data_IF_687789904295
#
_entry.id   IF_687789904295
#
_cell.length_a   1.000
_cell.length_b   1.000
_cell.length_c   1.000
_cell.angle_alpha   90.00
_cell.angle_beta   90.00
_cell.angle_gamma   90.00
#
_symmetry.space_group_name_H-M   'P 1'
#
loop_
_entity.id
_entity.type
_entity.pdbx_description
1 polymer ?
#
# COMPACT_ATOMS: atom_id res chain seq x y z
N UNK A 1 -19.98 14.34 -9.48
CA UNK A 1 -18.28 14.78 -10.38
C UNK A 1 -17.37 14.40 -9.46
N UNK A 2 -17.28 12.91 -9.91
CA UNK A 2 -15.99 12.21 -8.87
C UNK A 2 -14.63 12.65 -9.55
N UNK A 3 -14.48 13.48 -8.61
CA UNK A 3 -12.46 14.18 -8.96
C UNK A 3 -11.84 13.24 -8.61
N UNK A 4 -11.07 12.68 -9.12
CA UNK A 4 -9.97 12.23 -9.55
C UNK A 4 -8.73 13.32 -8.80
N UNK A 5 -9.19 13.12 -7.74
CA UNK A 5 -7.44 13.69 -6.00
C UNK A 5 -6.71 12.66 -6.61
N UNK A 6 -5.67 13.57 -7.51
CA UNK A 6 -4.47 13.22 -7.48
C UNK A 6 -3.99 13.46 -5.93
N UNK A 7 -3.74 12.35 -5.06
CA UNK A 7 -2.86 12.48 -4.05
C UNK A 7 -2.40 13.25 -4.26
N UNK A 8 -2.22 14.20 -2.84
CA UNK A 8 -1.63 15.61 -2.76
C UNK A 8 0.19 14.94 -2.50
N UNK A 9 0.96 16.15 -2.97
CA UNK A 9 2.24 15.78 -2.29
C UNK A 9 2.23 15.63 -1.18
N UNK A 10 2.03 16.01 -0.08
CA UNK A 10 2.36 15.68 1.35
C UNK A 10 1.39 13.74 1.78
N UNK A 11 0.19 13.82 0.73
CA UNK A 11 -0.04 12.49 1.32
C UNK A 11 0.68 11.28 0.65
N UNK A 12 0.82 11.37 -0.87
CA UNK A 12 1.94 10.73 -0.75
C UNK A 12 3.26 10.86 -0.46
N UNK A 13 3.79 11.48 0.26
CA UNK A 13 4.71 11.61 1.33
C UNK A 13 4.59 10.95 2.51
N UNK A 14 3.16 11.06 2.92
CA UNK A 14 3.27 10.44 4.22
C UNK A 14 3.16 8.46 3.89
N UNK A 15 1.88 8.07 2.88
CA UNK A 15 1.89 6.77 2.58
C UNK A 15 3.62 6.10 2.34
N UNK A 16 4.27 7.05 1.58
CA UNK A 16 5.57 6.15 1.36
C UNK A 16 6.42 6.45 2.66
N UNK A 17 6.57 7.32 3.47
CA UNK A 17 6.98 7.44 4.54
C UNK A 17 6.94 5.96 5.79
N UNK A 18 5.33 5.73 5.89
CA UNK A 18 4.59 4.34 6.16
C UNK A 18 5.21 3.33 5.52
N UNK A 19 5.18 2.94 4.36
CA UNK A 19 5.88 2.23 3.59
C UNK A 19 7.11 1.68 4.31
N UNK A 20 8.17 2.61 4.02
CA UNK A 20 9.48 2.62 4.47
C UNK A 20 9.94 1.94 5.93
N UNK A 21 8.79 2.85 6.65
CA UNK A 21 9.02 2.52 8.54
C UNK A 21 8.29 1.36 8.70
N UNK A 22 7.33 0.74 8.05
CA UNK A 22 6.86 -0.60 8.28
C UNK A 22 7.79 -2.06 7.58
N UNK A 23 8.46 -1.26 5.98
CA UNK A 23 9.28 -2.36 5.59
C UNK A 23 10.55 -2.35 6.23
N UNK A 24 11.05 -1.21 6.94
CA UNK A 24 12.23 -1.86 7.65
C UNK A 24 12.24 -2.51 9.03
N UNK A 25 11.30 -2.45 9.57
CA UNK A 25 10.35 -3.04 10.65
C UNK A 25 10.79 -4.03 10.77
N UNK A 26 10.22 -4.62 9.56
CA UNK A 26 9.59 -6.21 9.44
C UNK A 26 10.78 -6.41 9.02
N UNK A 27 11.82 -6.11 8.63
CA UNK A 27 12.93 -6.57 7.33
C UNK A 27 12.48 -7.27 6.24
N UNK A 28 11.23 -6.49 5.71
CA UNK A 28 10.88 -6.84 3.65
C UNK A 28 11.01 -5.45 2.99
N UNK A 29 12.03 -5.05 3.43
CA UNK A 29 12.18 -3.75 2.58
C UNK A 29 13.04 -4.21 1.24
N UNK A 30 14.12 -5.47 1.53
CA UNK A 30 14.50 -6.28 0.17
C UNK A 30 13.53 -6.99 -0.61
N UNK A 31 12.32 -7.17 -0.36
CA UNK A 31 11.44 -8.22 -0.70
C UNK A 31 10.46 -7.26 -1.82
N UNK A 32 10.70 -6.90 -2.93
CA UNK A 32 9.52 -6.18 -3.49
C UNK A 32 8.31 -6.28 -3.86
N UNK A 33 7.92 -7.75 -3.58
CA UNK A 33 6.55 -8.64 -3.77
C UNK A 33 6.11 -8.19 -2.37
N UNK A 34 6.58 -8.39 -0.94
CA UNK A 34 5.75 -7.93 0.24
C UNK A 34 5.62 -6.43 0.14
N UNK A 35 6.83 -5.33 0.01
CA UNK A 35 6.57 -4.25 -0.35
C UNK A 35 5.82 -3.79 -1.11
N UNK A 36 5.08 -4.11 -2.49
CA UNK A 36 4.12 -4.43 -2.98
C UNK A 36 2.39 -4.25 -2.27
N UNK A 37 2.51 -5.49 -1.78
CA UNK A 37 1.48 -5.71 -0.64
C UNK A 37 1.60 -4.66 0.63
N UNK A 38 2.48 -4.05 1.01
CA UNK A 38 1.99 -3.47 2.15
C UNK A 38 1.77 -2.32 1.75
N UNK A 39 2.04 -1.96 0.48
CA UNK A 39 2.07 0.00 -0.21
C UNK A 39 0.16 -0.23 -0.76
N UNK A 40 -0.39 -1.58 -1.38
CA UNK A 40 -1.60 -1.32 -1.60
C UNK A 40 -2.42 -1.68 -0.31
N UNK A 41 -2.10 -2.31 0.75
CA UNK A 41 -2.81 -1.77 2.08
C UNK A 41 -2.99 -0.56 2.76
N UNK A 42 -1.71 0.23 2.75
CA UNK A 42 -1.61 1.50 2.70
C UNK A 42 -2.63 2.39 2.18
N UNK A 43 -2.46 1.96 1.31
CA UNK A 43 -3.59 2.86 -0.21
C UNK A 43 -4.60 2.65 0.25
N UNK A 44 -5.47 1.12 0.51
CA UNK A 44 -6.63 0.91 1.09
C UNK A 44 -7.14 1.96 2.68
N UNK A 45 -5.70 1.25 2.99
CA UNK A 45 -6.31 2.45 4.84
C UNK A 45 -6.59 4.03 4.26
N UNK A 46 -5.99 4.71 3.82
CA UNK A 46 -6.18 5.59 3.65
C UNK A 46 -7.22 6.17 2.44
N UNK A 47 -7.89 5.52 1.44
CA UNK A 47 -8.73 5.51 0.60
C UNK A 47 -10.10 5.68 1.64
N UNK A 48 -9.78 4.88 2.71
CA UNK A 48 -10.85 4.40 3.79
C UNK A 48 -11.16 5.49 4.80
N UNK A 49 -10.56 6.75 5.06
CA UNK A 49 -10.11 7.55 5.53
C UNK A 49 -9.18 7.77 6.28
N UNK A 50 -8.26 6.75 6.64
CA UNK A 50 -7.22 7.08 7.84
C UNK A 50 -6.33 8.20 6.83
N UNK A 51 -6.27 9.36 7.33
CA UNK A 51 -5.02 10.80 6.62
C UNK A 51 -4.16 10.84 8.00
N UNK A 52 -4.36 10.66 8.97
CA UNK A 52 -3.43 10.53 9.78
C UNK A 52 -2.11 9.67 10.05
N UNK A 53 -1.20 9.86 9.75
CA UNK A 53 0.62 9.54 9.97
C UNK A 53 0.46 8.68 10.88
N UNK A 54 -0.03 8.41 11.92
CA UNK A 54 0.55 7.48 13.62
C UNK A 54 -1.04 6.72 13.12
N UNK A 55 -2.24 6.64 13.19
CA UNK A 55 -3.02 5.65 12.68
C UNK A 55 -3.12 5.05 11.74
N UNK A 56 -2.60 5.82 10.56
CA UNK A 56 -2.41 4.89 9.07
C UNK A 56 -0.76 4.01 9.39
N UNK A 57 0.04 4.38 10.35
CA UNK A 57 1.36 3.50 10.77
C UNK A 57 1.13 2.40 11.67
N UNK A 58 0.08 2.78 12.56
CA UNK A 58 -0.36 1.63 13.69
C UNK A 58 -1.55 0.42 12.83
N UNK A 59 -2.44 1.43 11.75
CA UNK A 59 -3.18 0.08 11.00
C UNK A 59 -2.34 -0.43 10.33
N UNK A 60 -1.53 0.01 9.33
CA UNK A 60 -0.32 -0.68 8.34
C UNK A 60 0.27 -1.96 9.32
N UNK A 61 0.64 -1.65 10.45
CA UNK A 61 1.62 -2.66 11.03
C UNK A 61 0.32 -3.40 11.51
N UNK A 62 -0.59 -3.37 12.31
CA UNK A 62 -1.66 -4.55 12.36
C UNK A 62 -1.73 -5.52 11.08
N UNK A 63 -2.07 -4.79 9.73
CA UNK A 63 -2.32 -5.53 8.45
C UNK A 63 -1.45 -6.54 8.28
N UNK A 64 0.05 -5.44 8.42
CA UNK A 64 1.50 -6.55 7.87
C UNK A 64 1.55 -7.78 8.90
N UNK A 65 0.88 -7.54 9.64
CA UNK A 65 0.92 -8.38 10.99
C UNK A 65 -0.26 -9.89 10.61
N UNK A 66 -1.31 -9.54 10.51
CA UNK A 66 -2.37 -10.56 9.95
C UNK A 66 -1.59 -11.16 8.39
N UNK A 67 -0.99 -10.37 7.70
CA UNK A 67 -0.60 -10.96 6.07
C UNK A 67 0.77 -11.69 6.64
N UNK A 68 1.25 -11.66 7.57
CA UNK A 68 2.51 -12.86 8.69
C UNK A 68 1.75 -13.82 8.46
N UNK A 69 0.33 -14.29 8.93
CA UNK A 69 -0.16 -15.22 9.66
C UNK A 69 -0.92 -16.27 8.26
N UNK A 70 -1.60 -14.93 7.27
CA UNK A 70 -2.59 -15.25 6.25
C UNK A 70 -1.45 -15.61 5.09
N UNK A 71 -0.94 -17.05 4.98
CA UNK A 71 -0.64 -16.90 3.37
C UNK A 71 -1.15 -17.55 3.08
N UNK A 72 -2.29 -16.72 2.41
CA UNK A 72 -3.54 -17.16 1.30
C UNK A 72 -3.75 -16.42 0.23
N UNK A 73 -2.83 -16.69 -0.95
CA UNK A 73 -3.74 -16.65 -2.08
C UNK A 73 -4.96 -15.13 -2.46
N UNK A 74 -4.20 -14.73 -3.49
CA UNK A 74 -5.34 -13.68 -3.84
C UNK A 74 -4.63 -13.35 -5.24
N UNK A 75 -5.40 -13.54 -6.55
CA UNK A 75 -4.57 -13.50 -7.83
C UNK A 75 -3.67 -12.45 -8.22
N UNK A 76 -2.67 -12.73 -8.83
CA UNK A 76 -2.13 -11.47 -9.93
C UNK A 76 -3.59 -11.59 -11.21
N UNK A 77 -4.31 -10.88 -11.22
CA UNK A 77 -4.94 -10.29 -12.28
C UNK A 77 -3.64 -9.62 -13.07
N UNK A 78 -2.99 -10.37 -14.26
CA UNK A 78 -2.22 -9.40 -15.03
C UNK A 78 -3.20 -9.10 -15.54
N UNK A 79 -2.70 -7.54 -15.56
CA UNK A 79 -3.72 -6.73 -16.69
C UNK A 79 -2.39 -6.25 -17.53
N UNK A 80 -2.93 -6.81 -19.13
CA UNK A 80 -2.31 -6.96 -19.85
C UNK A 80 -2.68 -5.50 -20.56
N UNK A 81 -1.98 -4.71 -20.87
CA UNK A 81 -2.01 -3.60 -21.32
C UNK A 81 -1.68 -3.21 -22.44
N UNK A 82 -2.64 -3.87 -23.15
CA UNK A 82 -2.78 -3.67 -24.53
C UNK A 82 -2.78 -2.36 -25.15
N UNK A 83 -1.75 -2.10 -25.27
CA UNK A 83 -1.95 -0.62 -26.13
C UNK A 83 -2.52 -0.05 -27.73
N UNK A 84 -3.23 0.05 -28.07
CA UNK A 84 -3.45 0.07 -29.21
C UNK A 84 -2.21 0.87 -30.17
N UNK A 85 -2.46 -0.01 -30.93
CA UNK A 85 -1.22 0.95 -32.71
C UNK A 85 -2.55 1.32 -32.97
N UNK A 86 -1.90 2.32 -33.67
CA UNK A 86 -2.19 3.19 -34.68
C UNK A 86 -2.72 2.65 -35.99
#
# INVERSE_FOLDING_TARGET
>A
MNSTQLLSREDARLCAGVVREVSSARGISKDPVAVGKLTMAVARLYNSGLRGREELLSAAMQMADLQSSAATTVGSKEQDVQYPGK
#
